data_IF_408511994649
#
_entry.id   IF_408511994649
#
_cell.length_a   1.000
_cell.length_b   1.000
_cell.length_c   1.000
_cell.angle_alpha   90.00
_cell.angle_beta   90.00
_cell.angle_gamma   90.00
#
_symmetry.space_group_name_H-M   'P 1'
#
loop_
_entity.id
_entity.type
_entity.pdbx_description
1 polymer ?
#
# COMPACT_ATOMS: atom_id res chain seq x y z
N UNK A 1 4.74 14.09 -35.06
CA UNK A 1 5.82 14.15 -34.25
C UNK A 1 7.14 13.70 -35.58
N UNK A 2 7.62 14.58 -35.02
CA UNK A 2 9.04 14.93 -35.72
C UNK A 2 10.15 14.89 -35.42
N UNK A 3 11.12 14.21 -36.13
CA UNK A 3 12.68 14.22 -35.17
C UNK A 3 13.25 15.31 -35.68
N UNK A 4 14.54 15.54 -34.69
CA UNK A 4 15.33 16.59 -34.77
C UNK A 4 16.53 16.09 -34.32
N UNK A 5 17.61 16.52 -35.24
CA UNK A 5 19.15 16.07 -34.88
C UNK A 5 19.76 17.22 -33.59
N UNK A 6 20.86 16.27 -33.04
CA UNK A 6 21.34 16.38 -32.20
C UNK A 6 22.38 17.37 -32.57
N UNK A 7 23.00 18.60 -32.56
CA UNK A 7 23.90 19.09 -33.31
C UNK A 7 25.01 19.12 -32.00
N UNK A 8 26.27 18.99 -31.75
CA UNK A 8 27.27 19.34 -31.23
C UNK A 8 27.59 20.87 -30.82
N UNK A 9 27.18 21.22 -29.76
CA UNK A 9 27.85 22.62 -29.61
C UNK A 9 28.68 23.11 -27.94
N UNK A 10 30.20 23.04 -28.38
CA UNK A 10 31.52 22.61 -27.77
C UNK A 10 31.44 21.45 -27.19
N UNK A 11 32.59 20.96 -26.49
CA UNK A 11 32.83 19.34 -26.06
C UNK A 11 32.27 18.91 -25.31
N UNK A 12 30.56 19.60 -24.30
CA UNK A 12 30.10 19.12 -22.95
C UNK A 12 28.44 19.54 -23.67
N UNK A 13 28.00 19.91 -24.34
CA UNK A 13 26.73 20.20 -24.50
C UNK A 13 26.20 19.90 -25.97
N UNK A 14 25.09 19.61 -26.58
CA UNK A 14 24.21 19.33 -27.55
C UNK A 14 23.10 20.54 -27.93
N UNK A 15 22.69 21.11 -28.77
CA UNK A 15 21.77 21.62 -29.07
C UNK A 15 20.53 20.75 -29.78
N UNK A 16 19.36 21.23 -29.78
CA UNK A 16 18.28 20.76 -30.37
C UNK A 16 16.95 21.78 -30.58
N UNK A 17 17.11 21.57 -31.44
CA UNK A 17 15.75 22.75 -31.76
C UNK A 17 14.19 22.39 -31.48
N UNK A 18 13.82 23.13 -30.67
CA UNK A 18 12.51 23.18 -30.33
C UNK A 18 11.22 23.61 -31.35
N UNK A 19 10.05 23.00 -31.46
CA UNK A 19 9.32 23.28 -32.44
C UNK A 19 8.53 24.41 -32.02
N UNK A 20 8.44 25.40 -32.91
CA UNK A 20 8.19 26.70 -33.46
C UNK A 20 6.59 27.24 -32.60
N UNK A 21 5.87 26.23 -32.95
CA UNK A 21 4.23 26.30 -32.77
C UNK A 21 4.47 26.23 -31.08
N UNK A 22 5.35 25.21 -29.93
CA UNK A 22 5.36 25.10 -28.61
C UNK A 22 6.03 26.77 -28.21
N UNK A 23 7.06 27.46 -28.87
CA UNK A 23 7.40 28.76 -28.17
C UNK A 23 6.73 29.61 -28.48
N UNK A 24 5.40 29.93 -29.53
CA UNK A 24 4.79 30.89 -29.38
C UNK A 24 3.22 30.37 -29.02
N UNK A 25 3.40 29.39 -27.91
CA UNK A 25 1.98 28.66 -27.53
C UNK A 25 2.42 29.36 -25.79
N UNK A 26 3.97 29.10 -25.57
CA UNK A 26 4.37 29.46 -24.28
C UNK A 26 5.05 31.10 -24.20
N UNK A 27 4.23 31.94 -25.10
CA UNK A 27 5.05 33.14 -25.52
C UNK A 27 6.46 33.70 -24.90
N UNK A 28 7.08 32.39 -25.84
CA UNK A 28 8.79 32.74 -25.24
C UNK A 28 9.50 33.58 -26.34
N UNK A 29 10.25 34.20 -25.84
CA UNK A 29 11.09 34.59 -26.67
C UNK A 29 12.54 34.38 -26.75
N UNK A 30 13.59 35.18 -27.72
CA UNK A 30 14.78 34.89 -27.85
C UNK A 30 15.35 35.37 -26.50
N UNK A 31 16.42 34.18 -25.71
CA UNK A 31 16.76 34.60 -24.49
C UNK A 31 16.14 34.39 -23.01
N UNK A 32 14.94 33.57 -23.29
CA UNK A 32 13.95 33.27 -22.01
C UNK A 32 14.97 31.66 -21.89
N UNK A 33 14.99 31.56 -20.67
CA UNK A 33 15.21 30.57 -19.93
C UNK A 33 14.37 29.61 -20.19
N UNK A 34 14.74 28.33 -20.17
CA UNK A 34 13.79 27.12 -20.55
C UNK A 34 14.22 25.58 -19.71
N UNK A 35 13.41 25.27 -18.48
CA UNK A 35 13.85 24.34 -17.67
C UNK A 35 13.68 23.00 -18.25
N UNK A 36 14.78 22.07 -18.01
CA UNK A 36 14.84 20.93 -18.47
C UNK A 36 14.80 20.24 -17.25
N UNK A 37 14.07 18.80 -17.52
CA UNK A 37 13.82 17.94 -16.50
C UNK A 37 13.87 16.64 -17.41
N UNK A 38 15.44 15.64 -16.60
CA UNK A 38 15.37 14.56 -16.91
C UNK A 38 14.28 13.42 -15.95
N UNK A 39 13.11 12.63 -17.36
CA UNK A 39 12.15 11.72 -16.79
C UNK A 39 12.45 10.47 -16.96
N UNK A 40 13.72 9.41 -16.59
CA UNK A 40 14.19 8.76 -16.94
C UNK A 40 15.07 8.62 -18.65
N UNK A 41 14.81 8.07 -19.55
CA UNK A 41 14.93 8.26 -20.49
C UNK A 41 14.98 9.15 -21.67
N UNK A 42 13.42 9.87 -21.31
CA UNK A 42 12.92 11.30 -21.61
C UNK A 42 13.48 12.73 -21.09
N UNK A 43 13.84 13.50 -22.12
CA UNK A 43 13.49 14.65 -21.32
C UNK A 43 12.62 15.79 -21.50
N UNK A 44 11.82 16.11 -20.28
CA UNK A 44 10.95 17.25 -20.25
C UNK A 44 11.21 17.99 -20.67
N UNK A 45 10.60 19.69 -21.51
CA UNK A 45 11.08 20.94 -20.91
C UNK A 45 9.91 21.54 -20.74
N UNK A 46 9.52 22.65 -20.12
CA UNK A 46 9.12 23.52 -19.31
C UNK A 46 9.12 24.79 -19.61
N UNK A 47 8.53 26.28 -19.74
CA UNK A 47 8.70 27.45 -20.15
C UNK A 47 9.21 27.95 -18.90
N UNK A 48 8.78 27.61 -17.26
CA UNK A 48 9.08 27.88 -16.61
C UNK A 48 9.40 26.79 -15.49
N UNK A 49 10.21 26.84 -14.47
CA UNK A 49 10.47 25.95 -13.25
C UNK A 49 9.13 26.30 -12.65
N UNK A 50 7.92 25.07 -12.37
CA UNK A 50 6.73 25.45 -11.86
C UNK A 50 6.92 25.63 -10.36
N UNK A 51 6.70 26.97 -9.94
CA UNK A 51 6.67 27.88 -8.67
C UNK A 51 6.21 26.66 -7.39
N UNK A 52 4.68 25.94 -8.03
CA UNK A 52 4.18 25.11 -7.24
C UNK A 52 4.77 23.88 -6.79
N UNK A 53 5.71 23.38 -7.31
CA UNK A 53 6.46 22.29 -7.18
C UNK A 53 7.58 22.23 -5.91
N UNK A 54 7.68 23.55 -5.41
CA UNK A 54 8.48 23.85 -3.92
C UNK A 54 7.36 24.31 -2.99
N UNK A 55 6.09 24.90 -3.06
CA UNK A 55 5.04 24.56 -1.99
C UNK A 55 4.31 23.62 -1.79
N UNK A 56 5.25 23.31 -0.14
CA UNK A 56 4.36 22.55 1.16
C UNK A 56 3.01 22.10 0.66
N UNK A 57 2.16 21.17 0.18
CA UNK A 57 0.73 21.30 0.39
C UNK A 57 0.46 20.81 1.50
N UNK A 58 -0.96 21.62 1.87
CA UNK A 58 -1.53 21.77 3.28
C UNK A 58 -2.68 21.95 2.91
N UNK A 59 -3.48 20.92 3.95
CA UNK A 59 -4.98 20.52 3.87
C UNK A 59 -5.48 21.05 5.14
N UNK A 60 -6.76 21.68 4.50
CA UNK A 60 -7.48 22.29 5.62
C UNK A 60 -8.89 21.20 5.90
N UNK A 61 -9.32 20.78 6.52
CA UNK A 61 -10.63 20.20 7.20
C UNK A 61 -11.61 20.84 8.16
N UNK A 62 -12.81 20.83 7.59
CA UNK A 62 -13.87 21.47 8.06
C UNK A 62 -14.36 20.12 8.97
N UNK A 63 -14.36 19.75 10.44
CA UNK A 63 -15.38 18.99 11.60
C UNK A 63 -16.49 18.41 11.23
N UNK A 64 -17.18 20.01 11.42
CA UNK A 64 -18.85 20.24 11.84
C UNK A 64 -19.79 19.82 10.79
N UNK A 65 -20.37 19.25 11.67
CA UNK A 65 -21.46 18.24 10.94
C UNK A 65 -20.67 17.09 10.08
N UNK A 66 -19.54 16.70 10.16
CA UNK A 66 -19.05 15.13 10.12
C UNK A 66 -19.03 14.18 10.86
N UNK A 67 -19.19 12.61 10.31
CA UNK A 67 -19.40 11.86 11.33
C UNK A 67 -17.26 11.65 11.16
N UNK A 68 -16.87 11.25 12.65
CA UNK A 68 -15.63 10.49 12.54
C UNK A 68 -15.09 9.88 11.36
N UNK A 69 -15.53 8.89 10.82
CA UNK A 69 -15.15 7.88 9.46
C UNK A 69 -14.79 8.67 8.19
N UNK A 70 -16.09 9.80 8.16
CA UNK A 70 -15.58 11.26 6.89
C UNK A 70 -14.32 11.74 7.01
N UNK A 71 -14.24 12.13 8.41
CA UNK A 71 -13.03 13.12 8.96
C UNK A 71 -11.95 12.06 8.71
N UNK A 72 -12.04 10.94 9.05
CA UNK A 72 -10.90 9.26 8.86
C UNK A 72 -10.21 9.90 7.22
N UNK A 73 -11.22 9.58 6.42
CA UNK A 73 -10.92 9.21 5.49
C UNK A 73 -10.66 10.24 4.73
N UNK A 74 -10.42 11.91 4.71
CA UNK A 74 -10.17 12.96 4.13
C UNK A 74 -8.71 13.54 5.29
N UNK A 75 -8.43 13.19 5.87
CA UNK A 75 -7.33 12.91 6.65
C UNK A 75 -6.50 11.74 5.93
N UNK A 76 -6.48 10.82 5.55
CA UNK A 76 -6.15 9.71 5.17
C UNK A 76 -5.55 10.20 3.91
N UNK A 77 -6.89 10.60 3.35
CA UNK A 77 -6.61 11.25 1.89
C UNK A 77 -5.59 12.15 1.98
N UNK A 78 -5.44 13.43 2.58
CA UNK A 78 -4.35 14.62 2.39
C UNK A 78 -3.62 13.63 2.91
N UNK A 79 -2.71 12.68 3.96
CA UNK A 79 -2.29 12.48 4.28
C UNK A 79 -1.31 11.89 2.79
N UNK A 80 -2.00 10.65 1.94
CA UNK A 80 -1.92 9.70 1.06
C UNK A 80 -1.28 10.80 -0.14
N UNK A 81 -2.05 12.42 -0.38
CA UNK A 81 -1.73 13.11 -1.08
C UNK A 81 -0.14 14.07 -1.00
N UNK A 82 0.29 13.28 -0.23
CA UNK A 82 1.69 14.44 0.31
C UNK A 82 1.62 15.55 1.12
N UNK A 83 0.25 16.22 1.18
CA UNK A 83 0.09 17.25 2.38
C UNK A 83 0.99 17.20 3.47
N UNK A 84 2.00 18.15 3.79
CA UNK A 84 3.01 18.41 4.82
C UNK A 84 2.14 18.48 6.28
N UNK A 85 1.12 19.34 6.20
CA UNK A 85 0.51 19.82 7.28
C UNK A 85 -1.27 19.45 7.10
N UNK A 86 -1.67 19.24 7.98
CA UNK A 86 -3.36 18.61 7.98
C UNK A 86 -3.83 19.47 9.16
N UNK A 87 -4.52 20.79 9.15
CA UNK A 87 -5.48 20.97 9.96
C UNK A 87 -7.03 20.75 9.57
N UNK A 88 -7.02 20.57 11.04
CA UNK A 88 -8.87 20.02 11.49
C UNK A 88 -8.93 21.22 12.18
N UNK A 89 -10.30 21.94 11.67
CA UNK A 89 -11.20 23.17 12.30
C UNK A 89 -12.56 22.95 12.37
N UNK A 90 -13.15 23.21 13.27
CA UNK A 90 -14.60 23.10 13.74
C UNK A 90 -14.94 23.22 15.24
N UNK A 91 -16.19 23.68 15.37
CA UNK A 91 -16.41 23.86 16.84
C UNK A 91 -16.86 22.21 17.26
N UNK A 92 -16.73 21.65 16.97
CA UNK A 92 -17.10 20.27 17.12
C UNK A 92 -15.64 18.95 17.84
N UNK A 93 -14.77 19.54 17.26
CA UNK A 93 -13.21 19.67 17.84
C UNK A 93 -13.68 18.63 19.01
N UNK A 94 -13.70 20.02 20.48
CA UNK A 94 -13.85 19.42 21.52
C UNK A 94 -14.42 18.22 21.78
N UNK A 95 -15.43 17.70 21.24
CA UNK A 95 -16.29 16.73 21.53
C UNK A 95 -16.12 14.85 20.83
N UNK A 96 -14.98 15.39 19.74
CA UNK A 96 -14.27 14.07 19.07
C UNK A 96 -13.07 14.49 19.12
N UNK A 97 -12.25 14.85 20.30
CA UNK A 97 -10.58 15.61 20.40
C UNK A 97 -9.90 13.96 20.17
N UNK A 98 -10.27 13.17 21.24
CA UNK A 98 -10.16 11.55 21.35
C UNK A 98 -10.20 10.60 20.08
N UNK A 99 -11.13 10.92 19.29
CA UNK A 99 -10.89 10.12 18.03
C UNK A 99 -9.89 10.73 17.01
N UNK A 100 -10.26 12.22 16.97
CA UNK A 100 -9.73 12.35 16.35
C UNK A 100 -7.70 12.18 15.89
N UNK A 101 -7.38 12.65 17.15
CA UNK A 101 -5.73 11.84 17.92
C UNK A 101 -5.66 10.18 17.71
N UNK A 102 -6.65 9.79 17.64
CA UNK A 102 -6.30 8.35 17.12
C UNK A 102 -5.95 8.21 15.64
N UNK A 103 -7.19 9.06 15.00
CA UNK A 103 -6.64 9.44 13.22
C UNK A 103 -5.38 9.87 13.09
N UNK A 104 -5.00 10.43 14.01
CA UNK A 104 -3.69 11.19 13.13
C UNK A 104 -2.58 10.55 13.60
N UNK A 105 -2.75 9.60 15.21
CA UNK A 105 -1.57 8.99 15.42
C UNK A 105 -1.91 7.56 14.98
N UNK A 106 -2.75 7.31 14.04
CA UNK A 106 -2.81 5.87 13.22
C UNK A 106 -1.63 6.11 11.56
N UNK A 107 -1.81 7.82 11.82
CA UNK A 107 -0.63 7.39 10.50
C UNK A 107 0.64 7.80 10.92
N UNK A 108 1.63 7.32 9.81
CA UNK A 108 3.14 7.24 10.10
C UNK A 108 3.76 8.59 10.14
N UNK A 109 4.12 9.27 11.20
CA UNK A 109 5.38 10.40 11.08
C UNK A 109 4.49 11.62 11.22
N UNK A 110 2.87 11.46 11.49
CA UNK A 110 1.97 12.78 11.29
C UNK A 110 1.92 12.97 12.98
N UNK A 111 2.41 13.72 13.26
CA UNK A 111 2.37 14.49 14.55
C UNK A 111 1.64 15.64 14.68
N UNK A 112 0.60 15.53 16.11
CA UNK A 112 0.18 16.81 16.17
C UNK A 112 0.92 17.88 16.83
N UNK A 113 0.62 19.02 16.48
CA UNK A 113 1.82 20.29 16.58
C UNK A 113 1.00 21.23 17.67
N UNK A 114 -0.56 21.18 17.25
CA UNK A 114 -0.95 22.91 18.05
C UNK A 114 -2.59 21.77 18.14
N UNK A 115 -3.24 22.52 19.33
CA UNK A 115 -4.43 21.63 19.44
C UNK A 115 -5.11 22.71 20.57
N UNK A 116 -6.25 23.02 20.34
CA UNK A 116 -7.12 23.81 20.40
C UNK A 116 -8.76 23.35 20.56
N UNK A 117 -9.75 24.26 20.96
CA UNK A 117 -10.93 23.46 21.26
C UNK A 117 -11.53 23.93 20.35
N UNK A 118 -10.90 24.48 19.12
CA UNK A 118 -11.69 24.32 17.74
C UNK A 118 -10.55 24.12 15.99
N UNK A 119 -9.44 23.89 16.85
CA UNK A 119 -8.28 23.30 15.72
C UNK A 119 -7.49 22.72 16.46
N UNK A 120 -6.54 21.57 15.20
CA UNK A 120 -5.86 20.78 15.58
C UNK A 120 -5.11 20.63 14.07
N UNK A 121 -3.79 20.97 14.44
CA UNK A 121 -2.77 21.31 13.38
C UNK A 121 -1.66 19.87 13.32
N UNK A 122 -1.90 18.84 12.30
CA UNK A 122 -0.80 17.84 12.09
C UNK A 122 0.45 18.34 10.95
N UNK A 123 1.57 17.86 11.43
CA UNK A 123 2.63 18.01 10.57
C UNK A 123 3.02 16.68 10.27
N UNK A 124 3.60 16.75 8.73
CA UNK A 124 4.10 14.97 8.78
C UNK A 124 5.63 15.47 8.61
N UNK A 125 6.39 14.50 9.44
CA UNK A 125 7.77 14.85 9.33
C UNK A 125 8.76 13.68 8.54
N UNK A 126 7.73 12.80 7.54
CA UNK A 126 8.80 11.56 7.18
C UNK A 126 9.23 12.34 5.71
N UNK A 127 10.65 12.05 5.09
CA UNK A 127 11.62 12.07 4.05
C UNK A 127 10.83 11.10 3.20
N UNK A 128 9.50 11.69 2.26
CA UNK A 128 9.70 10.67 1.26
C UNK A 128 10.30 10.34 0.37
N UNK A 129 11.46 11.23 -0.05
CA UNK A 129 12.78 10.62 -0.48
C UNK A 129 13.62 9.47 -0.44
N UNK A 130 13.55 8.90 0.97
CA UNK A 130 13.70 8.36 1.32
C UNK A 130 13.25 6.67 1.76
N UNK A 131 11.78 6.73 1.71
CA UNK A 131 10.95 5.64 1.58
C UNK A 131 10.62 4.96 0.84
N UNK A 132 11.69 3.72 0.64
CA UNK A 132 11.68 2.41 0.07
C UNK A 132 10.29 1.94 0.07
N UNK A 133 10.08 1.69 -1.43
CA UNK A 133 8.63 0.92 -1.63
C UNK A 133 8.67 -0.76 -1.14
N UNK A 134 9.88 -1.46 -1.61
CA UNK A 134 11.20 -2.50 -1.38
C UNK A 134 10.55 -2.79 -0.04
N UNK A 135 10.88 -2.42 1.25
CA UNK A 135 11.05 -1.96 2.40
C UNK A 135 9.66 -2.53 3.21
N UNK A 136 9.31 -1.54 2.59
CA UNK A 136 7.57 -1.66 3.31
C UNK A 136 6.98 -2.87 3.09
N UNK A 137 6.83 -3.28 1.45
CA UNK A 137 6.33 -4.71 1.38
C UNK A 137 7.33 -6.28 2.15
N UNK A 138 8.46 -5.99 2.19
CA UNK A 138 9.06 -7.03 3.34
C UNK A 138 8.81 -6.55 4.86
N UNK A 139 8.61 -5.88 5.04
CA UNK A 139 7.83 -5.31 6.48
C UNK A 139 6.62 -6.11 6.53
N UNK A 140 5.66 -5.25 5.61
CA UNK A 140 4.13 -6.19 5.59
C UNK A 140 4.54 -7.80 5.65
N UNK A 141 5.37 -7.98 4.64
CA UNK A 141 5.04 -9.79 4.57
C UNK A 141 5.40 -9.99 6.07
N UNK A 142 6.52 -9.41 6.58
CA UNK A 142 7.01 -10.41 7.85
C UNK A 142 6.29 -10.19 8.69
N UNK A 143 5.37 -9.26 9.14
CA UNK A 143 3.93 -9.13 10.46
C UNK A 143 2.98 -10.05 10.07
N UNK A 144 2.67 -10.12 8.57
CA UNK A 144 1.60 -11.14 8.27
C UNK A 144 1.99 -12.57 8.45
N UNK A 145 3.43 -12.77 8.16
CA UNK A 145 3.59 -13.96 8.61
C UNK A 145 3.08 -14.47 9.83
N UNK A 146 4.08 -13.20 10.50
CA UNK A 146 3.88 -13.60 12.16
C UNK A 146 2.08 -13.74 12.49
N UNK A 147 0.91 -13.04 12.00
CA UNK A 147 -0.29 -13.10 11.79
C UNK A 147 -0.22 -14.26 11.61
N UNK A 148 -0.36 -15.12 10.74
CA UNK A 148 -0.53 -16.46 10.19
C UNK A 148 -0.23 -16.93 11.11
N UNK A 149 1.09 -17.00 11.86
CA UNK A 149 1.76 -18.31 12.58
C UNK A 149 0.60 -18.44 13.93
N UNK A 150 0.31 -17.08 14.52
CA UNK A 150 -0.51 -16.54 15.56
C UNK A 150 -1.87 -17.20 15.72
N UNK A 151 -2.18 -16.87 14.38
CA UNK A 151 -3.91 -17.68 13.94
C UNK A 151 -3.78 -19.33 13.83
N UNK A 152 -2.82 -19.88 13.16
CA UNK A 152 -2.78 -21.17 13.49
C UNK A 152 -2.79 -22.10 14.93
N UNK A 153 -2.14 -20.94 15.79
CA UNK A 153 -1.96 -21.12 17.32
C UNK A 153 -2.81 -20.68 17.93
N UNK A 154 -4.07 -20.47 17.21
CA UNK A 154 -5.11 -19.86 18.43
C UNK A 154 -6.43 -20.43 19.12
N UNK A 155 -6.34 -22.17 19.21
CA UNK A 155 -6.66 -23.17 19.74
C UNK A 155 -5.76 -23.24 21.07
N UNK A 156 -4.57 -22.86 21.34
CA UNK A 156 -3.68 -22.74 22.62
C UNK A 156 -3.34 -21.82 23.04
N UNK A 157 -3.21 -20.88 22.40
CA UNK A 157 -3.20 -19.31 23.03
C UNK A 157 -3.66 -18.49 22.53
N UNK A 158 -5.22 -17.66 23.15
CA UNK A 158 -5.39 -16.78 22.99
C UNK A 158 -4.61 -15.33 22.89
N UNK A 159 -4.32 -15.08 21.76
CA UNK A 159 -3.39 -14.13 20.72
C UNK A 159 -4.38 -12.73 20.20
N UNK A 160 -5.37 -13.10 20.21
CA UNK A 160 -6.37 -12.16 19.14
C UNK A 160 -6.37 -10.61 19.59
N UNK A 161 -5.75 -10.13 20.62
CA UNK A 161 -5.90 -8.44 20.47
C UNK A 161 -4.11 -7.89 20.26
N UNK A 162 -3.39 -9.39 19.99
CA UNK A 162 -1.92 -9.02 19.67
C UNK A 162 -2.23 -8.68 17.69
N UNK A 163 -2.94 -10.28 17.64
CA UNK A 163 -3.45 -10.12 16.08
C UNK A 163 -4.07 -8.42 15.32
N UNK A 164 -4.68 -8.33 15.99
CA UNK A 164 -5.44 -6.90 16.44
C UNK A 164 -4.79 -5.68 16.02
N UNK A 165 -3.26 -5.73 16.74
CA UNK A 165 -2.67 -4.83 17.10
C UNK A 165 -1.99 -4.79 15.85
N UNK A 166 -1.00 -6.12 15.43
CA UNK A 166 -0.57 -6.32 13.91
C UNK A 166 -1.38 -6.17 12.47
N UNK A 167 -2.62 -6.28 12.60
CA UNK A 167 -3.48 -5.81 11.96
C UNK A 167 -3.18 -4.25 11.36
N UNK A 168 -3.72 -3.69 12.98
CA UNK A 168 -3.46 -2.13 12.14
C UNK A 168 -1.92 -1.78 12.10
N UNK A 169 -0.53 -2.75 12.34
CA UNK A 169 0.46 -1.89 11.70
C UNK A 169 0.85 -2.43 10.32
N UNK A 170 0.16 -3.53 9.73
CA UNK A 170 -0.01 -3.73 8.44
C UNK A 170 -0.68 -2.92 7.35
N UNK A 171 -1.64 -2.41 7.90
CA UNK A 171 -2.71 -1.18 7.42
C UNK A 171 -1.57 0.40 7.28
N UNK A 172 -0.88 0.14 8.70
CA UNK A 172 -0.62 2.13 8.59
C UNK A 172 0.81 1.57 8.02
N UNK A 173 1.56 0.53 7.37
CA UNK A 173 2.17 0.16 5.96
C UNK A 173 1.96 0.28 4.93
N UNK A 174 0.68 -0.37 4.87
CA UNK A 174 -0.22 -0.17 3.60
C UNK A 174 -0.38 1.21 3.05
N UNK A 175 -1.07 2.00 3.79
CA UNK A 175 -1.22 3.39 3.45
C UNK A 175 0.18 4.23 3.37
N UNK A 176 1.26 4.44 4.25
CA UNK A 176 2.72 4.71 3.73
C UNK A 176 3.36 3.71 2.61
N UNK A 177 3.05 3.09 2.04
CA UNK A 177 3.28 2.08 0.97
C UNK A 177 2.94 2.67 -0.30
N UNK A 178 1.36 3.25 0.07
CA UNK A 178 0.26 4.13 -1.29
C UNK A 178 0.96 5.42 -1.35
N UNK A 179 1.03 5.93 -0.37
CA UNK A 179 1.41 7.60 -0.49
C UNK A 179 3.15 7.36 -0.96
N UNK A 180 3.80 6.62 -0.70
CA UNK A 180 5.11 6.41 -1.37
C UNK A 180 5.00 6.21 -2.75
N UNK A 181 3.86 5.41 -3.71
CA UNK A 181 4.25 4.64 -4.96
C UNK A 181 3.59 6.31 -5.33
N UNK A 182 2.61 6.65 -4.66
CA UNK A 182 1.87 8.23 -5.46
C UNK A 182 2.74 9.29 -5.76
N UNK A 183 3.91 9.15 -4.54
CA UNK A 183 5.16 10.46 -4.60
C UNK A 183 5.60 9.88 -5.51
N UNK A 184 6.48 8.27 -5.93
CA UNK A 184 7.74 8.26 -6.95
C UNK A 184 6.48 8.29 -8.21
N UNK A 185 5.43 7.99 -8.39
CA UNK A 185 4.67 8.06 -9.72
C UNK A 185 4.80 9.79 -9.93
N UNK A 186 4.73 10.84 -8.85
CA UNK A 186 5.47 12.18 -9.04
C UNK A 186 6.58 12.95 -9.75
N UNK A 187 7.20 11.79 -9.02
CA UNK A 187 8.65 11.75 -9.06
C UNK A 187 9.16 10.74 -9.49
N UNK A 188 9.08 10.66 -10.82
CA UNK A 188 9.60 9.05 -11.80
C UNK A 188 11.29 9.38 -11.78
N UNK A 189 12.38 10.54 -11.70
CA UNK A 189 13.59 10.55 -11.83
C UNK A 189 14.08 9.93 -10.18
N UNK A 190 13.39 10.65 -8.66
CA UNK A 190 13.48 9.74 -8.14
C UNK A 190 13.41 8.73 -7.92
N UNK A 191 12.56 7.80 -8.41
CA UNK A 191 11.98 6.30 -8.27
C UNK A 191 12.87 5.75 -9.12
N UNK A 192 13.79 6.10 -10.01
CA UNK A 192 14.85 5.75 -11.33
C UNK A 192 15.97 5.65 -10.63
N UNK A 193 16.53 6.74 -10.06
CA UNK A 193 17.96 6.96 -9.67
C UNK A 193 18.14 6.69 -8.58
N UNK A 194 17.08 6.09 -7.18
CA UNK A 194 17.03 6.18 -5.86
C UNK A 194 16.68 4.99 -5.83
N UNK A 195 15.64 3.62 -6.33
CA UNK A 195 14.64 3.04 -6.19
C UNK A 195 15.40 1.74 -6.87
N UNK A 196 15.73 2.28 -8.42
CA UNK A 196 15.72 1.62 -9.59
C UNK A 196 14.45 1.21 -9.96
N UNK A 197 13.20 1.88 -9.81
CA UNK A 197 12.13 1.83 -10.21
C UNK A 197 11.45 2.51 -11.60
N UNK A 198 10.42 1.69 -12.11
CA UNK A 198 10.24 2.45 -13.13
C UNK A 198 8.48 2.14 -12.64
N UNK A 199 7.61 3.13 -13.44
CA UNK A 199 6.16 3.06 -13.35
C UNK A 199 5.40 1.40 -13.19
N UNK A 200 6.09 0.61 -14.21
CA UNK A 200 5.34 -0.99 -13.97
C UNK A 200 5.49 -0.96 -12.86
N UNK A 201 6.84 -0.88 -11.89
CA UNK A 201 7.30 -1.70 -10.72
C UNK A 201 6.62 -1.12 -9.66
N UNK A 202 6.14 -0.51 -9.88
CA UNK A 202 5.65 1.01 -8.72
C UNK A 202 4.28 0.32 -8.49
N UNK A 203 3.60 0.07 -9.59
CA UNK A 203 1.83 -0.92 -9.71
C UNK A 203 2.00 -2.06 -9.32
N UNK A 204 3.17 -2.40 -9.98
CA UNK A 204 3.64 -4.27 -9.07
C UNK A 204 3.28 -4.41 -7.31
N UNK A 205 4.34 -3.28 -6.97
CA UNK A 205 4.16 -3.24 -5.49
C UNK A 205 2.80 -2.80 -4.71
N UNK A 206 2.15 -1.68 -5.38
CA UNK A 206 1.25 -1.81 -4.76
C UNK A 206 -0.39 -2.50 -4.91
N UNK A 207 -0.13 -3.54 -5.73
CA UNK A 207 -0.87 -4.29 -5.81
C UNK A 207 -0.37 -6.06 -5.17
N UNK A 208 0.70 -5.98 -4.56
CA UNK A 208 1.33 -6.82 -3.91
C UNK A 208 0.80 -5.88 -2.73
N UNK A 209 1.34 -5.29 -1.64
CA UNK A 209 0.61 -4.30 -0.92
C UNK A 209 -1.14 -4.60 -0.72
N UNK A 210 -1.72 -4.15 -1.64
CA UNK A 210 -3.34 -4.75 -1.77
C UNK A 210 -3.33 -5.57 -1.00
N UNK A 211 -2.90 -7.02 -1.94
CA UNK A 211 -3.25 -8.19 -1.31
C UNK A 211 -2.46 -8.71 0.32
N UNK A 212 -1.35 -8.16 0.46
CA UNK A 212 -1.14 -8.30 1.41
C UNK A 212 -1.77 -8.02 2.83
N UNK A 213 -2.33 -6.59 2.58
CA UNK A 213 -3.16 -5.96 3.81
C UNK A 213 -4.70 -7.03 3.70
N UNK A 214 -4.63 -7.46 2.53
CA UNK A 214 -5.98 -8.10 2.48
C UNK A 214 -5.88 -9.66 3.37
N UNK A 215 -4.78 -10.30 3.29
CA UNK A 215 -4.44 -11.45 3.47
C UNK A 215 -4.22 -11.57 5.03
N UNK A 216 -3.82 -10.60 5.93
CA UNK A 216 -3.89 -9.93 7.12
C UNK A 216 -5.46 -9.68 7.58
N UNK A 217 -6.11 -9.04 7.04
CA UNK A 217 -7.42 -8.57 7.66
C UNK A 217 -8.26 -10.05 7.90
N UNK A 218 -8.16 -10.73 6.39
CA UNK A 218 -8.17 -12.08 6.36
C UNK A 218 -7.77 -13.34 8.17
N UNK A 219 -6.91 -12.67 8.04
CA UNK A 219 -6.09 -13.72 9.27
C UNK A 219 -6.40 -13.17 10.44
N UNK A 220 -6.64 -11.88 10.54
CA UNK A 220 -7.20 -11.27 11.76
C UNK A 220 -9.06 -11.96 11.92
N UNK A 221 -9.88 -11.72 10.78
CA UNK A 221 -11.12 -12.09 11.01
C UNK A 221 -11.08 -13.84 10.96
N UNK A 222 -10.17 -14.18 10.61
CA UNK A 222 -10.16 -16.06 11.12
C UNK A 222 -9.83 -16.15 12.21
N UNK A 223 -8.92 -15.59 13.12
CA UNK A 223 -8.79 -15.75 14.59
C UNK A 223 -9.69 -15.54 15.33
N UNK A 224 -10.38 -14.27 15.01
CA UNK A 224 -12.16 -14.11 15.80
C UNK A 224 -12.85 -14.96 15.94
N UNK A 225 -13.19 -15.90 14.58
CA UNK A 225 -14.24 -16.41 14.53
C UNK A 225 -13.56 -17.81 14.84
N UNK A 226 -12.14 -18.17 15.23
CA UNK A 226 -11.43 -19.48 15.61
C UNK A 226 -11.59 -19.42 17.79
N UNK A 227 -11.26 -18.33 17.53
CA UNK A 227 -11.29 -17.87 19.22
C UNK A 227 -12.57 -18.39 19.82
N UNK A 228 -14.08 -18.02 19.17
CA UNK A 228 -15.00 -18.10 19.58
C UNK A 228 -15.81 -19.68 19.29
N UNK A 229 -15.08 -20.69 18.91
CA UNK A 229 -14.98 -22.16 18.30
C UNK A 229 -15.66 -23.05 19.50
N UNK A 230 -16.40 -23.94 20.14
CA UNK A 230 -16.91 -25.03 20.82
C UNK A 230 -16.62 -25.98 19.90
N UNK A 231 -15.70 -27.03 19.39
CA UNK A 231 -15.36 -27.65 18.74
C UNK A 231 -14.95 -29.00 19.00
N UNK A 232 -14.84 -30.07 18.79
CA UNK A 232 -13.49 -31.79 19.03
C UNK A 232 -12.32 -30.89 19.03
N UNK A 233 -11.62 -32.00 19.43
CA UNK A 233 -10.03 -31.85 19.37
C UNK A 233 -9.66 -32.31 17.81
N UNK A 234 -10.24 -32.96 17.68
CA UNK A 234 -10.29 -33.67 15.74
C UNK A 234 -10.01 -32.22 14.72
N UNK A 235 -11.61 -31.79 14.96
CA UNK A 235 -11.70 -30.86 14.01
C UNK A 235 -10.65 -29.21 14.19
N UNK A 236 -10.30 -29.07 15.85
CA UNK A 236 -9.28 -28.10 15.70
C UNK A 236 -8.06 -28.50 14.97
N UNK A 237 -7.79 -29.84 15.35
CA UNK A 237 -6.35 -30.37 14.58
C UNK A 237 -6.30 -29.93 12.84
N UNK A 238 -8.04 -30.29 12.28
CA UNK A 238 -8.00 -30.57 10.98
C UNK A 238 -8.02 -28.90 10.35
N UNK A 239 -8.79 -27.86 11.26
CA UNK A 239 -8.42 -26.60 11.15
C UNK A 239 -6.97 -26.24 11.26
N UNK A 240 -6.26 -26.50 12.22
CA UNK A 240 -4.74 -26.42 12.14
C UNK A 240 -4.18 -26.50 10.97
N UNK A 241 -4.42 -27.93 10.61
CA UNK A 241 -3.62 -28.62 9.40
C UNK A 241 -4.21 -27.45 7.94
N UNK A 242 -5.26 -27.15 8.09
CA UNK A 242 -5.99 -26.14 6.60
C UNK A 242 -5.02 -25.29 6.63
N UNK A 243 -5.17 -24.04 7.80
CA UNK A 243 -4.37 -23.20 7.57
C UNK A 243 -2.66 -23.33 7.77
N UNK A 244 -2.29 -24.36 8.21
CA UNK A 244 -0.68 -24.78 8.01
C UNK A 244 -0.41 -24.86 6.48
N UNK A 245 -1.22 -25.34 5.55
CA UNK A 245 -1.22 -25.50 4.10
C UNK A 245 -1.28 -24.44 3.67
N UNK A 246 -2.22 -23.19 3.68
CA UNK A 246 -3.17 -21.78 3.77
C UNK A 246 -1.54 -21.18 3.47
N UNK A 247 -0.95 -21.23 5.03
CA UNK A 247 0.58 -20.12 5.55
C UNK A 247 1.68 -20.93 4.28
N UNK A 248 1.75 -22.46 4.32
CA UNK A 248 2.86 -23.21 3.50
C UNK A 248 2.62 -22.08 1.79
N UNK A 249 1.25 -21.93 1.18
CA UNK A 249 1.05 -21.33 0.13
C UNK A 249 1.14 -19.92 0.03
N UNK A 250 1.35 -18.94 0.74
CA UNK A 250 1.87 -18.06 0.99
C UNK A 250 3.54 -17.66 1.16
N UNK A 251 3.82 -18.64 2.06
CA UNK A 251 5.25 -18.42 2.04
C UNK A 251 6.16 -18.77 0.61
N UNK A 252 5.49 -19.77 -0.24
CA UNK A 252 5.61 -19.84 -1.29
C UNK A 252 5.64 -18.57 -2.57
N UNK A 253 4.08 -18.23 -2.51
CA UNK A 253 4.06 -17.35 -3.03
C UNK A 253 5.29 -16.23 -3.02
N UNK A 254 5.09 -15.48 -1.71
CA UNK A 254 6.12 -14.27 -1.26
C UNK A 254 7.68 -14.72 -1.76
N UNK A 255 8.28 -16.19 -1.61
CA UNK A 255 9.20 -16.48 -2.25
C UNK A 255 9.28 -16.43 -4.29
N UNK A 256 8.51 -16.29 -4.30
CA UNK A 256 8.18 -16.46 -6.02
C UNK A 256 8.44 -15.12 -6.13
N UNK A 257 8.05 -14.55 -5.36
CA UNK A 257 7.43 -12.55 -5.50
C UNK A 257 8.91 -11.91 -5.98
N UNK A 258 9.80 -12.59 -4.47
CA UNK A 258 11.18 -11.99 -4.05
C UNK A 258 12.26 -12.14 -4.82
N UNK A 259 12.64 -13.43 -5.67
CA UNK A 259 13.13 -13.75 -6.78
C UNK A 259 12.47 -13.82 -7.55
N UNK A 260 11.31 -12.80 -8.34
CA UNK A 260 11.10 -13.31 -9.78
C UNK A 260 10.72 -14.41 -10.35
N UNK A 261 10.70 -15.49 -9.97
CA UNK A 261 10.74 -16.80 -10.32
C UNK A 261 9.16 -17.31 -11.07
N UNK A 262 9.13 -17.06 -12.21
CA UNK A 262 7.70 -17.14 -12.79
C UNK A 262 6.96 -18.57 -12.67
N UNK A 263 8.51 -19.52 -12.91
CA UNK A 263 7.88 -20.94 -12.90
C UNK A 263 7.14 -21.57 -11.80
N UNK A 264 7.76 -21.20 -10.73
CA UNK A 264 7.36 -21.08 -9.38
C UNK A 264 6.11 -20.63 -8.98
N UNK A 265 5.69 -19.47 -9.86
CA UNK A 265 4.42 -19.10 -9.60
C UNK A 265 3.46 -19.74 -10.86
N UNK A 266 3.72 -19.89 -11.21
CA UNK A 266 3.03 -20.41 -12.07
C UNK A 266 2.12 -22.44 -11.58
N UNK A 267 3.73 -22.56 -11.25
CA UNK A 267 3.37 -23.89 -9.85
C UNK A 267 2.30 -23.74 -9.56
N UNK A 268 2.27 -22.59 -8.12
CA UNK A 268 1.60 -22.65 -7.30
C UNK A 268 0.04 -22.06 -8.10
N UNK A 269 -0.17 -22.12 -8.86
CA UNK A 269 -1.33 -21.45 -9.38
C UNK A 269 -2.51 -22.42 -9.33
N UNK A 270 -2.19 -23.82 -9.14
CA UNK A 270 -2.69 -24.88 -9.28
C UNK A 270 -3.33 -25.17 -7.23
N UNK A 271 -2.40 -24.37 -7.11
CA UNK A 271 -2.67 -24.78 -5.43
C UNK A 271 -3.73 -24.50 -4.71
N UNK A 272 -4.36 -22.91 -5.28
CA UNK A 272 -5.53 -22.57 -4.72
C UNK A 272 -6.92 -23.54 -4.94
N UNK A 273 -7.19 -24.59 -6.37
CA UNK A 273 -8.07 -25.33 -6.32
C UNK A 273 -8.25 -26.45 -5.51
N UNK A 274 -6.40 -27.00 -4.71
CA UNK A 274 -6.66 -27.97 -4.08
C UNK A 274 -7.21 -27.51 -2.83
N UNK A 275 -6.68 -26.14 -2.43
CA UNK A 275 -6.75 -25.69 -0.78
C UNK A 275 -8.56 -25.73 -1.04
N UNK A 276 -9.35 -25.10 -1.88
CA UNK A 276 -10.79 -24.80 -1.77
C UNK A 276 -11.41 -26.35 -2.20
N UNK A 277 -10.75 -27.29 -2.90
CA UNK A 277 -11.65 -28.63 -2.21
C UNK A 277 -11.51 -29.30 -0.97
N UNK A 278 -10.48 -28.80 -0.50
CA UNK A 278 -10.42 -29.51 1.86
C UNK A 278 -10.78 -28.60 2.26
N UNK A 279 -10.53 -27.40 2.05
CA UNK A 279 -12.24 -26.23 2.27
C UNK A 279 -13.22 -27.10 2.30
N UNK A 280 -14.03 -27.64 1.43
CA UNK A 280 -15.41 -27.84 1.03
C UNK A 280 -15.29 -29.05 1.79
N UNK A 281 -14.71 -30.02 1.38
CA UNK A 281 -14.79 -31.39 2.41
C UNK A 281 -14.66 -31.26 3.80
N UNK A 282 -13.93 -30.06 4.31
CA UNK A 282 -14.32 -30.13 5.79
C UNK A 282 -15.26 -29.40 6.54
N UNK A 283 -15.71 -28.19 5.58
CA UNK A 283 -16.84 -27.72 6.06
C UNK A 283 -18.26 -28.61 5.69
N UNK A 284 -18.70 -29.39 4.79
CA UNK A 284 -19.50 -30.32 4.72
C UNK A 284 -19.75 -31.17 6.42
N UNK A 285 -18.19 -31.71 6.89
CA UNK A 285 -18.76 -32.38 7.69
C UNK A 285 -18.85 -31.43 8.91
N UNK A 286 -18.91 -30.25 9.01
CA UNK A 286 -18.98 -29.07 10.15
C UNK A 286 -20.12 -27.95 10.09
N UNK A 287 -21.27 -28.38 9.20
CA UNK A 287 -21.83 -27.22 8.88
C UNK A 287 -22.65 -26.73 9.78
N UNK A 288 -22.73 -27.58 10.89
CA UNK A 288 -23.93 -26.71 11.31
C UNK A 288 -23.37 -25.64 13.04
N UNK A 289 -22.23 -25.93 12.94
CA UNK A 289 -21.35 -24.65 13.67
C UNK A 289 -21.23 -22.92 12.87
N UNK A 290 -21.67 -22.13 13.62
CA UNK A 290 -22.43 -20.93 12.22
C UNK A 290 -20.55 -20.37 11.71
N UNK A 291 -20.01 -20.24 13.50
CA UNK A 291 -19.02 -19.64 13.02
C UNK A 291 -17.46 -20.39 12.77
N UNK A 292 -17.81 -22.00 12.49
CA UNK A 292 -16.79 -22.79 11.32
C UNK A 292 -17.13 -22.12 10.18
N UNK A 293 -18.47 -22.19 9.76
CA UNK A 293 -18.61 -21.65 8.29
C UNK A 293 -18.10 -20.30 7.55
N UNK A 294 -18.40 -19.08 9.00
CA UNK A 294 -17.48 -18.32 8.81
C UNK A 294 -15.62 -18.46 8.78
N UNK A 295 -15.56 -18.82 9.53
CA UNK A 295 -14.14 -19.05 9.49
C UNK A 295 -13.27 -19.56 8.14
N UNK A 296 -14.39 -20.72 7.84
CA UNK A 296 -14.12 -21.72 6.75
C UNK A 296 -14.16 -20.37 5.13
N UNK A 297 -15.26 -19.50 5.16
CA UNK A 297 -15.36 -18.82 4.25
C UNK A 297 -14.31 -17.44 4.04
N UNK A 298 -13.95 -17.18 5.50
CA UNK A 298 -12.46 -16.30 5.78
C UNK A 298 -11.73 -17.03 5.03
N UNK A 299 -11.19 -18.13 4.93
CA UNK A 299 -9.77 -19.08 4.71
C UNK A 299 -10.13 -19.14 3.56
N UNK A 300 -11.24 -19.16 2.56
CA UNK A 300 -11.54 -19.34 0.68
C UNK A 300 -11.08 -17.68 0.30
N UNK A 301 -11.58 -16.66 1.44
CA UNK A 301 -10.75 -15.54 0.65
C UNK A 301 -9.38 -14.93 0.73
N UNK A 302 -8.72 -15.21 2.04
CA UNK A 302 -7.83 -15.38 2.17
C UNK A 302 -6.83 -16.52 1.52
N UNK A 303 -7.01 -17.36 0.74
CA UNK A 303 -6.57 -18.60 -0.30
C UNK A 303 -6.71 -17.69 -1.52
N UNK A 304 -7.61 -17.06 -2.06
CA UNK A 304 -7.83 -16.15 -3.30
C UNK A 304 -6.75 -14.95 -3.04
N UNK A 305 -6.64 -14.37 -1.83
CA UNK A 305 -5.93 -13.10 -2.59
C UNK A 305 -4.32 -13.71 -2.21
N UNK A 306 -4.09 -14.36 -1.67
CA UNK A 306 -2.83 -15.62 -1.95
C UNK A 306 -2.30 -15.50 -3.59
N UNK A 307 -3.36 -16.67 -4.25
CA UNK A 307 -3.83 -16.67 -5.30
C UNK A 307 -3.24 -15.68 -6.18
N UNK A 308 -3.66 -14.75 -5.90
CA UNK A 308 -4.01 -13.46 -6.59
C UNK A 308 -2.34 -12.46 -7.17
N UNK A 309 -2.05 -12.58 -5.32
CA UNK A 309 -0.22 -12.31 -5.11
C UNK A 309 0.14 -12.85 -6.10
N UNK A 310 0.04 -14.21 -6.01
CA UNK A 310 0.88 -14.96 -6.86
C UNK A 310 1.08 -14.65 -8.32
N UNK A 311 -0.25 -14.36 -8.77
CA UNK A 311 -0.65 -13.43 -10.15
C UNK A 311 0.37 -12.80 -10.60
N UNK A 312 0.51 -11.66 -10.03
CA UNK A 312 1.27 -10.20 -10.08
C UNK A 312 2.69 -10.20 -10.53
N UNK A 313 3.18 -12.02 -10.36
CA UNK A 313 4.84 -12.56 -10.93
C UNK A 313 4.74 -12.22 -12.24
N UNK A 314 3.64 -13.19 -12.97
CA UNK A 314 3.79 -13.68 -14.08
C UNK A 314 2.42 -12.61 -15.10
N UNK A 315 2.20 -11.77 -14.83
CA UNK A 315 1.08 -10.79 -15.26
C UNK A 315 1.85 -9.23 -15.30
N UNK A 316 2.88 -9.05 -14.25
CA UNK A 316 3.29 -7.84 -14.42
C UNK A 316 4.54 -7.77 -14.50
N UNK A 317 5.33 -8.73 -14.15
CA UNK A 317 7.02 -8.85 -13.36
C UNK A 317 7.63 -8.50 -14.83
N UNK A 318 6.53 -9.00 -15.91
CA UNK A 318 7.76 -9.19 -16.81
C UNK A 318 7.56 -7.84 -18.08
N UNK A 319 7.32 -6.76 -17.85
CA UNK A 319 7.42 -5.80 -17.76
C UNK A 319 8.45 -5.00 -17.75
#
# INVERSE_FOLDING_TARGET
MEHRKLISFGKSSYVVSIPKGWVIQNKLKKGDLIYFEESGPNLVLASEKNPESNKEKVAVINVDGKSIKLIDREVSSAYIQNCRMITLKGKEIRSKVNELQAIIQNLIALEIMEQTSETIIAKDFLNMDTVSVQELIRKMDIVTRTMLTETINMFNEDNSKGIAERDRDVDRLYFLLYRSILFNLENPTNALKKFKLKAIQLLMYNTCGFYIEGIADEARRISRYINQLKISRADKDEIEKLLNRINKFYLETMKSIYNGELDLALALSNQKKEIMDLLTEVEARNIVVDNFVKAISRMRILTSHIHNLGRVVYTISNY
#
